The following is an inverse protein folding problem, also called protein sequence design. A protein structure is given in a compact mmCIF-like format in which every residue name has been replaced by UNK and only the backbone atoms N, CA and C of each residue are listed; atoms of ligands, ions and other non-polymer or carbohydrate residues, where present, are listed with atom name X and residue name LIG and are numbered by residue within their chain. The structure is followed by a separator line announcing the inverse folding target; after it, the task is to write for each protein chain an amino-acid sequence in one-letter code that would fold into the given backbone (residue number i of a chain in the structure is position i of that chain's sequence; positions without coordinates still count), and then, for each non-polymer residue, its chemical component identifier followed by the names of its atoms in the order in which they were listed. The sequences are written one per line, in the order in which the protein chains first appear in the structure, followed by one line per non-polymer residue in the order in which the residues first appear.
data_IF_573100210761
#
_entry.id   IF_573100210761
#
_cell.length_a   1.000
_cell.length_b   1.000
_cell.length_c   1.000
_cell.angle_alpha   90.00
_cell.angle_beta   90.00
_cell.angle_gamma   90.00
#
_symmetry.space_group_name_H-M   'P 1'
#
loop_
_entity.id
_entity.type
_entity.pdbx_description
1 polymer ?
#
# COMPACT_ATOMS: atom_id res chain seq x y z
N UNK A 1 -5.98 14.06 -15.40
CA UNK A 1 -5.28 13.94 -14.02
C UNK A 1 -4.95 12.70 -14.12
N UNK A 2 -3.49 12.77 -13.57
CA UNK A 2 -2.73 11.86 -13.28
C UNK A 2 -3.03 10.93 -12.11
N UNK A 3 -3.49 10.10 -12.55
CA UNK A 3 -3.57 8.44 -11.96
C UNK A 3 -2.41 8.83 -10.78
N UNK A 4 -2.38 8.96 -9.46
CA UNK A 4 -1.20 8.56 -8.54
C UNK A 4 -1.69 7.24 -8.05
N UNK A 5 -0.82 6.56 -8.73
CA UNK A 5 -0.41 5.35 -7.96
C UNK A 5 1.09 5.32 -7.28
N UNK A 6 1.32 4.73 -6.31
CA UNK A 6 2.65 4.70 -5.80
C UNK A 6 2.69 3.18 -5.54
N UNK A 7 3.63 2.70 -5.14
CA UNK A 7 4.33 1.58 -4.80
C UNK A 7 4.97 1.56 -3.69
N UNK A 8 4.51 0.42 -2.54
CA UNK A 8 5.15 0.56 -1.38
C UNK A 8 6.07 -0.77 -1.48
N UNK A 9 7.81 -1.23 -1.51
CA UNK A 9 8.51 -2.06 -1.25
C UNK A 9 8.16 -2.95 0.27
N UNK A 10 8.12 -4.03 -0.11
CA UNK A 10 8.19 -5.05 1.05
C UNK A 10 9.31 -6.09 1.14
N UNK A 11 9.95 -6.18 2.50
CA UNK A 11 11.42 -6.83 2.57
C UNK A 11 10.39 -7.99 3.16
N UNK A 12 9.07 -8.36 3.68
CA UNK A 12 8.60 -9.90 3.81
C UNK A 12 7.34 -9.84 3.02
N UNK A 13 6.93 -11.23 3.23
CA UNK A 13 5.64 -11.63 2.27
C UNK A 13 4.55 -11.08 3.29
N UNK A 14 3.49 -10.09 3.46
CA UNK A 14 2.15 -9.99 3.98
C UNK A 14 1.72 -10.74 4.11
N UNK A 15 1.43 -11.67 4.73
CA UNK A 15 0.35 -13.30 5.46
C UNK A 15 -0.96 -12.68 5.29
N UNK A 16 -0.83 -11.62 6.06
CA UNK A 16 -2.36 -10.93 6.77
C UNK A 16 -2.73 -9.62 6.34
N UNK A 17 -3.79 -9.19 6.14
CA UNK A 17 -4.23 -8.12 5.89
C UNK A 17 -3.90 -7.06 7.23
N UNK A 18 -3.69 -7.15 7.97
CA UNK A 18 -3.18 -6.54 9.54
C UNK A 18 -1.31 -6.15 8.90
N UNK A 19 -0.91 -7.03 7.93
CA UNK A 19 0.83 -6.87 7.95
C UNK A 19 0.58 -5.60 6.56
N UNK A 20 -0.09 -5.73 5.76
CA UNK A 20 -0.82 -4.83 4.89
C UNK A 20 -0.82 -3.34 5.54
N UNK A 21 -1.53 -3.40 6.39
CA UNK A 21 -2.05 -1.94 7.50
C UNK A 21 -0.69 -1.63 8.16
N UNK A 22 0.09 -2.26 8.65
CA UNK A 22 1.33 -2.00 9.29
C UNK A 22 2.68 -1.68 8.75
N UNK A 23 2.52 -2.22 7.48
CA UNK A 23 3.87 -1.06 5.98
C UNK A 23 3.01 -0.39 5.79
N UNK A 24 1.61 0.25 5.42
CA UNK A 24 1.08 1.29 5.20
C UNK A 24 0.79 2.44 5.92
N UNK A 25 0.87 2.28 7.64
CA UNK A 25 1.32 3.34 8.59
C UNK A 25 2.66 3.49 9.03
N UNK A 26 3.65 2.57 8.56
CA UNK A 26 5.15 2.68 8.95
C UNK A 26 5.73 3.74 7.33
N UNK A 27 4.97 3.23 6.30
CA UNK A 27 4.94 3.99 5.30
C UNK A 27 4.98 5.50 5.25
N UNK A 28 3.62 5.65 5.57
CA UNK A 28 2.85 6.96 6.08
C UNK A 28 3.95 7.86 7.27
N UNK A 29 3.61 7.28 8.19
CA UNK A 29 4.98 8.05 9.17
C UNK A 29 6.01 8.24 9.37
N UNK A 30 6.63 7.10 8.57
CA UNK A 30 8.09 7.99 7.77
C UNK A 30 7.92 9.19 7.09
N UNK A 31 6.99 8.88 6.21
CA UNK A 31 6.93 10.27 5.34
C UNK A 31 6.25 11.17 5.93
N UNK A 32 5.20 11.41 7.13
CA UNK A 32 4.76 12.44 7.84
C UNK A 32 3.17 13.00 7.02
N UNK A 33 2.89 11.76 6.61
CA UNK A 33 1.76 11.78 6.00
C UNK A 33 0.23 11.56 6.68
N UNK A 34 -0.87 12.18 6.52
CA UNK A 34 -1.61 11.60 7.18
C UNK A 34 -2.81 10.58 6.43
N UNK A 35 -2.67 9.58 7.02
CA UNK A 35 -3.83 8.64 6.77
C UNK A 35 -4.69 7.94 7.68
N UNK A 36 -5.77 7.61 7.24
CA UNK A 36 -6.93 7.04 7.99
C UNK A 36 -7.28 5.55 6.71
N UNK A 37 -7.61 4.32 7.62
CA UNK A 37 -8.03 3.36 6.88
C UNK A 37 -9.63 3.28 6.84
N UNK A 38 -9.91 3.75 5.70
CA UNK A 38 -11.09 2.72 5.49
C UNK A 38 -11.76 2.05 5.50
N UNK A 39 -10.93 0.92 5.24
CA UNK A 39 -11.01 -1.03 5.20
C UNK A 39 -9.94 -1.38 5.19
N UNK A 40 -10.06 -2.22 6.02
CA UNK A 40 -8.55 -2.70 6.58
C UNK A 40 -8.37 -4.44 5.94
N UNK A 41 -9.35 -4.81 5.30
CA UNK A 41 -9.94 -5.77 5.14
C UNK A 41 -9.75 -6.08 3.33
N UNK A 42 -8.82 -7.07 2.70
CA UNK A 42 -8.61 -7.06 1.24
C UNK A 42 -9.96 -7.00 0.48
N UNK A 43 -9.98 -6.24 -0.80
CA UNK A 43 -8.61 -5.13 -0.93
C UNK A 43 -8.67 -4.11 0.43
N UNK A 44 -7.51 -3.62 0.93
CA UNK A 44 -7.32 -2.88 1.85
C UNK A 44 -7.97 -1.23 1.28
N UNK A 45 -8.60 -0.73 1.81
CA UNK A 45 -8.43 1.22 1.32
C UNK A 45 -8.47 1.73 2.43
N UNK A 46 -7.40 2.52 2.10
CA UNK A 46 -6.61 4.13 2.95
C UNK A 46 -6.69 5.32 2.04
N UNK A 47 -7.32 6.49 2.96
CA UNK A 47 -7.29 7.15 2.38
C UNK A 47 -5.70 8.04 3.21
N UNK A 48 -5.21 8.39 2.15
CA UNK A 48 -4.16 8.97 2.24
C UNK A 48 -3.74 10.43 2.11
N UNK A 49 -3.87 11.86 2.83
CA UNK A 49 -3.97 12.92 2.44
C UNK A 49 -5.07 13.14 2.44
N UNK A 50 -6.01 13.42 0.84
CA UNK A 50 -7.22 13.81 0.43
C UNK A 50 -7.47 12.62 -0.41
N UNK A 51 -7.36 11.28 -0.96
CA UNK A 51 -7.68 10.52 -2.12
C UNK A 51 -7.23 9.19 -1.15
N UNK A 52 -8.59 8.78 -1.40
CA UNK A 52 -8.29 7.39 -1.56
C UNK A 52 -7.89 6.11 -2.10
N UNK A 53 -6.72 5.33 -1.72
CA UNK A 53 -5.99 4.55 -2.29
C UNK A 53 -6.51 2.93 -2.02
N UNK A 54 -6.78 2.02 -3.02
CA UNK A 54 -6.86 0.69 -2.82
C UNK A 54 -5.61 0.37 -2.70
N UNK A 55 -4.83 -0.46 -2.12
CA UNK A 55 -3.96 -1.12 -1.62
C UNK A 55 -4.22 -2.54 -2.01
N UNK A 56 -3.25 -3.03 -2.56
CA UNK A 56 -3.23 -4.40 -3.27
C UNK A 56 -1.92 -4.91 -3.05
N UNK A 57 -1.54 -6.06 -2.20
CA UNK A 57 -0.49 -7.07 -2.69
C UNK A 57 0.18 -7.41 -3.85
N UNK A 58 0.97 -7.10 -4.22
CA UNK A 58 1.67 -7.96 -6.14
C UNK A 58 2.80 -8.23 -5.59
N UNK A 59 2.60 -9.70 -5.85
CA UNK A 59 4.30 -10.21 -6.67
C UNK A 59 4.92 -9.50 -7.54
N UNK A 60 5.88 -9.06 -7.48
CA UNK A 60 7.12 -8.69 -8.90
C UNK A 60 8.13 -9.52 -8.90
N UNK A 61 7.90 -10.11 -9.95
CA UNK A 61 9.04 -11.11 -10.68
C UNK A 61 9.81 -10.43 -11.26
N UNK A 62 10.90 -9.46 -10.31
CA UNK A 62 12.30 -8.65 -11.24
C UNK A 62 13.19 -9.99 -11.83
N UNK A 63 14.01 -9.52 -12.94
CA UNK A 63 14.96 -10.25 -13.41
C UNK A 63 15.85 -10.42 -12.34
N UNK A 64 16.12 -10.04 -11.26
CA UNK A 64 17.05 -10.05 -10.45
C UNK A 64 16.68 -10.30 -9.03
N UNK A 65 15.75 -9.83 -8.44
CA UNK A 65 15.23 -9.68 -7.31
C UNK A 65 13.51 -10.13 -7.35
N UNK A 66 12.76 -10.99 -6.34
CA UNK A 66 11.59 -11.23 -6.15
C UNK A 66 11.13 -10.97 -5.34
N UNK A 67 10.73 -9.78 -5.37
CA UNK A 67 10.10 -8.65 -4.25
C UNK A 67 8.10 -8.52 -4.27
N UNK A 68 7.76 -8.69 -3.04
CA UNK A 68 5.92 -8.00 -2.41
C UNK A 68 6.38 -6.77 -2.45
N UNK A 69 5.22 -6.32 -3.34
CA UNK A 69 4.88 -4.78 -3.54
C UNK A 69 3.44 -4.64 -2.79
N UNK A 70 3.48 -3.77 -2.56
CA UNK A 70 2.06 -3.08 -2.66
C UNK A 70 1.69 -1.75 -3.57
N UNK A 71 0.59 -2.34 -4.15
CA UNK A 71 0.79 -1.25 -5.51
C UNK A 71 -0.71 -0.42 -4.73
N UNK A 72 -0.69 0.75 -4.44
CA UNK A 72 -1.43 2.17 -3.60
C UNK A 72 -2.03 2.76 -5.02
N UNK A 73 -3.06 2.39 -5.52
CA UNK A 73 -3.64 2.67 -6.29
C UNK A 73 -4.82 3.75 -5.66
N UNK A 74 -4.80 4.94 -6.70
CA UNK A 74 -6.09 6.16 -5.98
C UNK A 74 -7.50 5.56 -6.84
N UNK A 75 -7.96 5.37 -5.83
CA UNK A 75 -9.58 5.30 -6.42
C UNK A 75 -10.76 6.82 -5.96
N UNK A 76 -11.86 6.79 -7.11
CA UNK A 76 -12.13 8.01 -6.78
C UNK A 76 -13.36 8.24 -6.48
#
# INVERSE_FOLDING_TARGET
MAKKCFFIDLEDMPKTDEDICLEVERYCGKNNLPFDFIKKTSPVIAKIKDNNYEITKKYENGRFLNRWILSCKAVK
#
